data_IF_205373321660
#
_entry.id   IF_205373321660
#
_cell.length_a   1.000
_cell.length_b   1.000
_cell.length_c   1.000
_cell.angle_alpha   90.00
_cell.angle_beta   90.00
_cell.angle_gamma   90.00
#
_symmetry.space_group_name_H-M   'P 1'
#
loop_
_entity.id
_entity.type
_entity.pdbx_description
1 polymer ?
#
# COMPACT_ATOMS: atom_id res chain seq x y z
N UNK A 1 -9.86 -4.87 13.66
CA UNK A 1 -11.02 -5.39 14.43
C UNK A 1 -10.57 -5.51 16.06
N UNK A 2 -9.69 -6.38 16.27
CA UNK A 2 -9.16 -6.45 17.89
C UNK A 2 -8.04 -5.40 18.45
N UNK A 3 -6.99 -4.96 17.73
CA UNK A 3 -5.94 -4.13 17.70
C UNK A 3 -6.80 -2.78 17.69
N UNK A 4 -7.91 -2.15 17.36
CA UNK A 4 -8.53 -0.85 17.26
C UNK A 4 -9.48 -0.97 18.97
N UNK A 5 -9.77 -2.09 18.75
CA UNK A 5 -10.89 -2.22 20.35
C UNK A 5 -9.81 -1.36 21.18
N UNK A 6 -8.48 -2.67 20.91
CA UNK A 6 -7.63 -2.48 22.22
C UNK A 6 -7.29 -0.64 22.56
N UNK A 7 -7.20 -0.19 21.30
CA UNK A 7 -7.13 1.38 21.53
C UNK A 7 -7.98 2.06 21.85
N UNK A 8 -9.12 1.71 21.82
CA UNK A 8 -10.53 2.22 22.22
C UNK A 8 -11.30 3.10 21.45
N UNK A 9 -10.99 2.39 19.93
CA UNK A 9 -11.71 2.63 18.73
C UNK A 9 -12.67 1.30 18.46
N UNK A 10 -13.56 1.69 17.65
CA UNK A 10 -14.45 0.92 16.82
C UNK A 10 -14.95 1.26 15.32
N UNK A 11 -14.29 0.19 14.91
CA UNK A 11 -14.70 0.45 13.05
C UNK A 11 -15.92 -0.74 13.06
N UNK A 12 -17.16 0.09 12.69
CA UNK A 12 -18.01 -1.04 12.13
C UNK A 12 -18.06 -1.46 10.79
N UNK A 13 -18.14 -2.57 10.96
CA UNK A 13 -18.18 -3.94 9.55
C UNK A 13 -19.73 -4.62 9.86
N UNK A 14 -19.88 -4.88 8.21
CA UNK A 14 -20.97 -5.79 7.67
C UNK A 14 -20.28 -7.01 7.28
N UNK A 15 -20.86 -8.19 7.66
CA UNK A 15 -20.15 -9.49 7.37
C UNK A 15 -18.72 -9.30 6.88
N UNK A 16 -17.99 -9.01 8.27
CA UNK A 16 -16.32 -8.40 7.63
C UNK A 16 -15.80 -7.77 6.91
N UNK A 17 -16.86 -7.03 6.31
CA UNK A 17 -16.34 -6.41 5.36
C UNK A 17 -16.63 -4.72 5.65
N UNK A 18 -15.46 -3.72 5.84
CA UNK A 18 -15.52 -2.45 6.39
C UNK A 18 -15.83 -1.76 4.96
N UNK A 19 -16.58 -0.47 4.81
CA UNK A 19 -17.04 0.38 4.27
C UNK A 19 -16.28 1.78 4.31
N UNK A 20 -15.94 2.05 3.14
CA UNK A 20 -15.05 3.38 2.95
C UNK A 20 -15.37 4.47 3.84
N UNK A 21 -16.64 4.80 4.21
CA UNK A 21 -17.54 5.46 5.01
C UNK A 21 -16.45 5.44 6.39
N UNK A 22 -16.78 4.48 6.78
CA UNK A 22 -16.30 4.02 8.26
C UNK A 22 -14.80 4.08 8.45
N UNK A 23 -14.02 3.66 7.48
CA UNK A 23 -12.75 4.20 7.83
C UNK A 23 -11.92 5.52 7.44
N UNK A 24 -12.93 6.25 6.72
CA UNK A 24 -12.90 7.94 7.08
C UNK A 24 -13.69 8.39 7.99
N UNK A 25 -14.19 7.92 8.46
CA UNK A 25 -14.49 8.40 10.19
C UNK A 25 -13.65 8.71 11.30
N UNK A 26 -13.15 7.13 11.01
CA UNK A 26 -11.69 6.72 12.60
C UNK A 26 -10.47 6.98 11.42
N UNK A 27 -10.59 7.68 10.74
CA UNK A 27 -9.22 8.14 10.29
C UNK A 27 -9.61 9.87 11.05
N UNK A 28 -10.79 10.57 10.36
CA UNK A 28 -10.94 12.06 10.75
C UNK A 28 -11.08 11.99 12.47
N UNK A 29 -11.38 10.99 13.09
CA UNK A 29 -11.42 10.96 14.85
C UNK A 29 -10.14 10.66 15.66
N UNK A 30 -9.01 9.90 14.98
CA UNK A 30 -8.00 9.62 14.87
C UNK A 30 -6.66 10.95 14.93
N UNK A 31 -7.32 11.97 13.89
CA UNK A 31 -6.28 13.30 13.81
C UNK A 31 -6.20 13.64 14.87
N UNK A 32 -4.54 14.10 14.99
CA UNK A 32 -4.07 14.56 15.82
C UNK A 32 -3.91 14.47 17.70
N UNK A 33 -4.14 12.32 17.60
CA UNK A 33 -4.32 11.97 18.64
C UNK A 33 -2.90 11.50 18.40
N UNK A 34 -2.10 10.90 19.18
CA UNK A 34 -1.04 10.29 19.65
C UNK A 34 -1.07 8.91 18.50
N UNK A 35 -1.98 8.05 18.77
CA UNK A 35 -2.35 7.03 17.94
C UNK A 35 -2.34 7.40 16.00
N UNK A 36 -2.31 8.50 15.70
CA UNK A 36 -2.80 8.34 14.40
C UNK A 36 -2.14 8.04 13.27
N UNK A 37 -0.90 7.96 13.61
CA UNK A 37 0.13 7.14 12.88
C UNK A 37 0.24 6.09 12.76
N UNK A 38 -0.01 5.18 14.12
CA UNK A 38 -0.20 4.09 14.17
C UNK A 38 -1.34 3.40 13.59
N UNK A 39 -2.69 4.14 13.55
CA UNK A 39 -4.13 3.90 13.49
C UNK A 39 -3.77 3.51 12.31
N UNK A 40 -3.56 4.59 11.22
CA UNK A 40 -3.08 5.28 9.96
C UNK A 40 -2.43 4.22 9.16
N UNK A 41 -1.51 3.75 9.39
CA UNK A 41 -0.36 2.57 8.64
C UNK A 41 -1.04 1.62 8.95
N UNK A 42 -1.65 0.95 10.05
CA UNK A 42 -2.04 -0.16 10.04
C UNK A 42 -3.45 -0.24 9.32
N UNK A 43 -4.59 0.44 8.87
CA UNK A 43 -5.33 0.81 8.39
C UNK A 43 -4.90 0.83 6.62
N UNK A 44 -4.09 1.03 6.11
CA UNK A 44 -3.53 1.36 4.87
C UNK A 44 -2.61 -0.18 5.45
N UNK A 45 -2.37 -0.93 5.82
CA UNK A 45 -1.31 -2.54 5.52
C UNK A 45 -2.49 -3.44 5.79
N UNK A 46 -3.44 -3.49 6.55
CA UNK A 46 -5.41 -4.03 6.16
C UNK A 46 -5.96 -3.97 4.88
N UNK A 47 -5.54 -3.17 4.14
CA UNK A 47 -6.50 -2.53 2.76
C UNK A 47 -6.20 -3.83 1.93
N UNK A 48 -6.64 -4.46 1.11
CA UNK A 48 -6.63 -5.25 -0.43
C UNK A 48 -5.89 -4.29 -1.21
N UNK A 49 -4.85 -5.09 -1.81
CA UNK A 49 -4.13 -4.15 -3.29
C UNK A 49 -4.93 -3.94 -4.45
N UNK A 50 -4.79 -2.74 -4.90
CA UNK A 50 -5.48 -2.58 -6.05
C UNK A 50 -4.97 -3.48 -7.16
N UNK A 51 -6.16 -3.79 -7.70
CA UNK A 51 -5.58 -4.95 -9.36
C UNK A 51 -6.80 -4.24 -9.97
N UNK A 52 -6.38 -4.83 -11.59
CA UNK A 52 -7.13 -4.02 -12.96
C UNK A 52 -7.74 -5.24 -12.81
N UNK A 53 -9.12 -4.56 -13.13
CA UNK A 53 -9.72 -6.04 -13.38
C UNK A 53 -10.81 -5.09 -14.85
N UNK A 54 -11.55 -6.12 -15.50
CA UNK A 54 -12.62 -5.77 -16.58
C UNK A 54 -13.90 -5.80 -15.75
N UNK A 55 -14.13 -5.76 -14.88
CA UNK A 55 -15.66 -6.40 -13.87
C UNK A 55 -15.28 -4.62 -13.34
N UNK A 56 -16.24 -3.64 -13.37
CA UNK A 56 -16.56 -2.59 -12.31
C UNK A 56 -16.41 -2.86 -10.63
N UNK A 57 -15.48 -2.63 -10.18
CA UNK A 57 -15.53 -3.27 -8.55
C UNK A 57 -15.79 -1.77 -7.90
N UNK A 58 -15.50 -0.70 -8.61
CA UNK A 58 -15.23 0.53 -8.27
C UNK A 58 -14.17 1.09 -7.48
N UNK A 59 -13.75 2.39 -6.94
CA UNK A 59 -12.43 2.64 -6.13
C UNK A 59 -12.80 2.73 -4.90
N UNK A 60 -12.49 2.22 -4.03
CA UNK A 60 -13.01 1.88 -2.45
C UNK A 60 -12.17 3.11 -1.60
N UNK A 61 -10.93 3.48 -1.83
CA UNK A 61 -10.34 4.78 -1.17
C UNK A 61 -10.76 6.16 -1.83
N UNK A 62 -11.37 5.91 -2.79
CA UNK A 62 -11.63 7.41 -3.66
C UNK A 62 -13.52 7.34 -3.43
N UNK A 63 -13.99 6.25 -2.96
CA UNK A 63 -15.75 6.04 -3.20
C UNK A 63 -15.99 6.44 -4.38
N UNK A 64 -15.62 5.95 -5.50
CA UNK A 64 -16.04 6.15 -6.77
C UNK A 64 -16.71 5.03 -6.79
N UNK A 65 -18.06 5.51 -7.84
CA UNK A 65 -18.68 3.96 -7.94
C UNK A 65 -17.92 3.56 -9.16
N UNK A 66 -17.33 4.38 -10.21
CA UNK A 66 -16.68 4.35 -11.54
C UNK A 66 -15.54 4.82 -11.71
N UNK A 67 -14.25 4.18 -11.73
CA UNK A 67 -13.31 4.07 -11.49
C UNK A 67 -11.92 3.77 -12.38
N UNK A 68 -11.60 4.13 -13.36
CA UNK A 68 -10.37 3.85 -13.84
C UNK A 68 -9.36 4.46 -14.29
N UNK A 69 -7.59 3.54 -14.14
CA UNK A 69 -6.51 4.43 -14.87
C UNK A 69 -6.52 5.20 -16.31
N UNK A 70 -6.43 6.39 -16.48
CA UNK A 70 -6.74 6.92 -17.94
C UNK A 70 -5.24 7.85 -18.56
N UNK A 71 -4.87 8.45 -17.19
CA UNK A 71 -4.00 9.62 -17.74
C UNK A 71 -2.39 9.42 -17.66
N UNK A 72 -2.23 8.05 -17.98
CA UNK A 72 -0.69 7.61 -18.13
C UNK A 72 -0.23 6.84 -19.18
N UNK A 73 -0.72 6.94 -20.08
CA UNK A 73 -0.41 5.62 -21.25
C UNK A 73 0.57 5.68 -21.01
N UNK A 74 1.72 6.39 -21.51
CA UNK A 74 3.13 6.13 -21.55
C UNK A 74 3.69 5.16 -20.83
N UNK A 75 3.11 5.07 -19.79
CA UNK A 75 3.97 4.21 -18.38
C UNK A 75 2.82 3.20 -17.71
N UNK A 76 1.76 3.22 -18.30
CA UNK A 76 0.49 2.21 -18.13
C UNK A 76 -0.35 1.87 -18.99
N UNK A 77 0.44 0.22 -18.94
CA UNK A 77 -0.62 -0.48 -20.31
C UNK A 77 -2.11 -0.63 -20.14
N UNK A 78 -2.60 -0.58 -19.20
CA UNK A 78 -3.81 -0.60 -19.10
C UNK A 78 -4.94 0.97 -19.05
N UNK A 79 -4.02 1.98 -18.93
CA UNK A 79 -4.51 2.96 -19.17
C UNK A 79 -4.80 3.11 -21.02
N UNK A 80 -3.83 2.31 -21.82
CA UNK A 80 -4.17 2.53 -22.82
C UNK A 80 -4.07 1.79 -23.31
N UNK A 81 -5.22 0.53 -23.00
CA UNK A 81 -6.37 -0.40 -23.12
C UNK A 81 -7.16 0.66 -23.01
N UNK A 82 -7.70 0.95 -22.28
CA UNK A 82 -8.87 1.95 -21.69
C UNK A 82 -8.78 3.26 -22.84
N UNK A 83 -7.77 3.87 -23.39
CA UNK A 83 -8.12 4.66 -24.65
C UNK A 83 -8.38 3.83 -25.36
N UNK A 84 -7.92 2.60 -25.96
CA UNK A 84 -8.44 1.76 -27.47
C UNK A 84 -9.58 1.26 -27.39
N UNK A 85 -9.67 0.62 -25.94
CA UNK A 85 -11.70 0.30 -25.84
C UNK A 85 -12.71 2.24 -26.31
N UNK A 86 -12.27 3.04 -25.87
CA UNK A 86 -12.94 4.19 -25.67
C UNK A 86 -13.27 4.31 -27.01
N UNK A 87 -11.68 4.71 -27.71
CA UNK A 87 -11.94 5.35 -29.09
C UNK A 87 -12.78 4.11 -30.03
N UNK A 88 -12.74 2.84 -30.09
CA UNK A 88 -13.77 2.09 -30.35
C UNK A 88 -14.95 1.73 -30.05
N UNK A 89 -15.67 2.40 -28.90
CA UNK A 89 -16.93 2.71 -28.24
C UNK A 89 -17.77 3.55 -28.93
N UNK A 90 -16.45 5.13 -29.11
CA UNK A 90 -16.77 5.82 -29.83
C UNK A 90 -16.98 6.31 -31.20
N UNK A 91 -16.82 4.41 -32.13
CA UNK A 91 -17.12 5.03 -33.48
C UNK A 91 -17.62 3.52 -33.57
N UNK A 92 -18.40 3.47 -32.78
CA UNK A 92 -19.81 2.34 -32.44
C UNK A 92 -19.49 0.79 -32.73
N UNK A 93 -18.19 0.48 -32.36
CA UNK A 93 -17.75 -0.96 -32.07
C UNK A 93 -18.09 -1.44 -31.26
N UNK A 94 -18.83 -2.72 -31.11
CA UNK A 94 -18.78 -3.46 -30.01
C UNK A 94 -17.87 -4.26 -29.54
N UNK A 95 -17.64 -4.62 -28.65
CA UNK A 95 -16.90 -5.70 -28.10
C UNK A 95 -17.11 -7.12 -28.25
N UNK A 96 -16.55 -7.87 -28.51
CA UNK A 96 -16.35 -9.33 -28.81
C UNK A 96 -16.39 -10.19 -27.66
N UNK A 97 -16.72 -11.09 -26.93
CA UNK A 97 -16.45 -11.70 -26.10
C UNK A 97 -14.98 -12.49 -26.25
N UNK A 98 -14.45 -12.74 -26.96
CA UNK A 98 -12.96 -13.32 -26.90
C UNK A 98 -12.46 -12.16 -26.67
N UNK A 99 -12.58 -10.75 -27.00
CA UNK A 99 -11.88 -9.40 -26.94
C UNK A 99 -11.79 -9.25 -25.54
N UNK A 100 -12.96 -9.41 -24.74
CA UNK A 100 -13.35 -9.53 -23.06
C UNK A 100 -12.33 -10.32 -22.50
N UNK A 101 -11.95 -11.00 -23.01
CA UNK A 101 -11.33 -12.62 -22.40
C UNK A 101 -10.10 -11.96 -22.46
N UNK A 102 -9.69 -11.32 -23.40
CA UNK A 102 -8.02 -11.02 -23.73
C UNK A 102 -7.64 -9.99 -22.96
N UNK A 103 -8.63 -8.66 -22.76
CA UNK A 103 -8.32 -7.62 -22.00
C UNK A 103 -8.42 -8.04 -20.49
N UNK A 104 -9.28 -9.19 -19.90
CA UNK A 104 -9.10 -9.71 -18.76
C UNK A 104 -8.02 -10.54 -18.47
N UNK A 105 -7.18 -11.15 -19.20
CA UNK A 105 -5.78 -11.67 -19.04
C UNK A 105 -4.87 -10.70 -18.81
N UNK A 106 -5.16 -9.26 -19.69
CA UNK A 106 -3.54 -8.14 -19.88
C UNK A 106 -3.96 -7.74 -18.66
N UNK A 107 -5.54 -7.56 -18.04
CA UNK A 107 -5.36 -6.85 -16.43
C UNK A 107 -4.56 -7.45 -16.03
N UNK A 108 -5.38 -9.11 -15.20
CA UNK A 108 -4.56 -9.83 -14.17
C UNK A 108 -2.68 -9.46 -14.40
N UNK A 109 -2.14 -10.06 -16.12
CA UNK A 109 -0.67 -9.61 -16.14
C UNK A 109 -0.38 -8.07 -15.58
N UNK A 110 -0.90 -7.48 -15.93
CA UNK A 110 -0.80 -5.77 -15.59
C UNK A 110 -0.86 -5.73 -13.89
N UNK A 111 -1.43 -6.13 -13.35
CA UNK A 111 -1.82 -6.45 -12.06
C UNK A 111 -0.41 -6.97 -11.12
N UNK A 112 -0.26 -8.00 -11.56
CA UNK A 112 1.54 -8.73 -11.23
C UNK A 112 2.50 -7.95 -12.13
N UNK A 113 2.64 -7.39 -12.98
CA UNK A 113 3.49 -6.49 -13.41
C UNK A 113 3.79 -5.56 -12.53
N UNK A 114 2.51 -4.55 -12.36
CA UNK A 114 2.67 -3.29 -11.25
C UNK A 114 2.72 -3.68 -9.86
N UNK A 115 2.92 -5.13 -9.28
CA UNK A 115 3.58 -5.62 -7.80
C UNK A 115 4.83 -6.04 -8.01
N UNK A 116 5.50 -6.57 -9.25
CA UNK A 116 6.63 -6.48 -9.65
C UNK A 116 7.61 -5.37 -9.24
N UNK A 117 7.10 -4.38 -10.16
CA UNK A 117 7.39 -2.94 -10.39
C UNK A 117 7.66 -1.80 -9.11
N UNK A 118 7.14 -1.97 -8.17
CA UNK A 118 6.44 -1.50 -6.67
C UNK A 118 7.97 -2.22 -5.87
N UNK A 119 7.86 -3.94 -5.70
CA UNK A 119 9.16 -4.22 -5.40
C UNK A 119 10.38 -3.81 -5.74
N UNK A 120 10.55 -3.97 -7.05
CA UNK A 120 11.96 -3.90 -7.81
C UNK A 120 12.45 -2.26 -7.00
N UNK A 121 11.36 -1.26 -7.37
CA UNK A 121 11.35 0.22 -6.54
C UNK A 121 11.76 0.21 -5.31
N UNK A 122 11.33 -0.49 -4.43
CA UNK A 122 11.81 -0.65 -3.01
C UNK A 122 12.83 -1.15 -2.82
N UNK A 123 13.09 -2.31 -4.03
CA UNK A 123 14.23 -2.48 -3.32
C UNK A 123 15.76 -1.38 -3.68
N UNK A 124 15.00 -1.04 -4.60
CA UNK A 124 16.52 0.02 -5.77
C UNK A 124 16.75 0.95 -4.31
N UNK A 125 15.48 1.53 -3.71
CA UNK A 125 15.46 2.57 -2.61
C UNK A 125 16.22 2.12 -1.68
N UNK A 126 16.07 0.44 -0.79
CA UNK A 126 16.86 -0.28 0.29
C UNK A 126 18.49 -0.13 -0.46
N UNK A 127 18.61 -0.35 -1.40
CA UNK A 127 20.07 -0.83 -2.01
C UNK A 127 20.68 0.60 -1.57
N UNK A 128 20.24 1.80 -2.06
CA UNK A 128 20.72 3.36 -1.87
C UNK A 128 20.74 3.28 -0.56
N UNK A 129 19.93 3.33 0.06
CA UNK A 129 20.00 3.37 1.81
C UNK A 129 21.05 2.82 2.30
N UNK A 130 21.18 1.53 2.03
CA UNK A 130 22.45 0.90 2.46
C UNK A 130 23.91 1.48 1.87
N UNK A 131 23.85 1.49 0.51
CA UNK A 131 24.98 2.45 0.26
C UNK A 131 25.54 3.98 1.04
N UNK A 132 24.56 4.61 1.27
CA UNK A 132 24.58 5.74 1.82
C UNK A 132 24.96 5.34 3.19
N UNK A 133 24.62 4.60 4.06
CA UNK A 133 24.61 4.35 5.19
C UNK A 133 26.07 3.55 5.71
N UNK A 134 26.38 2.93 4.75
CA UNK A 134 27.80 2.29 4.65
C UNK A 134 28.97 3.01 5.36
N UNK A 135 29.52 4.20 4.96
CA UNK A 135 30.52 4.73 5.21
C UNK A 135 30.17 5.94 6.79
N UNK A 136 29.24 5.38 7.35
CA UNK A 136 28.49 6.11 8.78
C UNK A 136 28.73 4.63 9.95
N UNK A 137 28.83 3.33 9.36
CA UNK A 137 29.04 2.63 10.52
C UNK A 137 29.55 3.11 11.22
N UNK A 138 29.33 2.89 13.13
CA UNK A 138 30.03 3.18 14.22
C UNK A 138 29.48 4.74 14.53
N UNK A 139 28.31 5.48 13.61
CA UNK A 139 27.79 6.37 14.40
C UNK A 139 26.85 6.61 14.75
N UNK A 140 26.08 7.42 15.69
CA UNK A 140 24.77 6.93 16.34
C UNK A 140 24.02 8.17 15.85
N UNK A 141 22.98 7.46 15.71
CA UNK A 141 21.45 8.39 14.82
C UNK A 141 20.46 8.40 16.13
N UNK A 142 19.40 9.48 15.82
CA UNK A 142 18.40 9.66 16.25
C UNK A 142 17.80 8.29 15.36
N UNK A 143 16.69 7.59 15.82
CA UNK A 143 15.36 6.57 14.94
C UNK A 143 14.04 6.75 15.60
N UNK A 144 13.30 6.40 15.03
CA UNK A 144 12.13 5.57 15.30
C UNK A 144 11.89 4.29 15.17
N UNK A 145 11.21 4.09 16.17
CA UNK A 145 10.66 2.20 16.55
C UNK A 145 9.58 2.65 15.28
N UNK A 146 10.08 1.54 14.06
CA UNK A 146 9.16 1.44 13.10
C UNK A 146 8.21 0.07 13.34
N UNK A 147 8.44 -0.82 13.81
CA UNK A 147 7.84 -2.21 13.93
C UNK A 147 9.20 -2.61 14.59
N UNK A 148 8.51 -4.51 15.40
CA UNK A 148 8.71 -5.04 16.49
C UNK A 148 8.41 -6.69 15.92
N UNK A 149 9.54 -7.40 15.78
CA UNK A 149 9.36 -8.64 16.11
C UNK A 149 10.37 -9.69 16.88
N UNK A 150 10.25 -11.01 16.73
CA UNK A 150 10.28 -11.85 17.77
C UNK A 150 12.79 -11.84 17.90
N UNK A 151 12.95 -11.12 16.92
CA UNK A 151 14.09 -11.10 16.68
C UNK A 151 14.77 -9.79 16.92
N UNK A 152 14.09 -8.89 16.62
CA UNK A 152 14.65 -7.80 17.30
C UNK A 152 13.47 -6.76 16.72
N UNK A 153 13.99 -5.20 17.32
CA UNK A 153 13.43 -3.76 16.89
C UNK A 153 13.47 -3.67 15.37
N UNK A 154 12.99 -2.84 14.36
CA UNK A 154 13.19 -2.24 13.56
C UNK A 154 12.81 -0.36 13.89
N UNK A 155 14.22 0.22 13.33
CA UNK A 155 14.42 1.31 13.76
C UNK A 155 15.00 2.42 12.25
N UNK A 156 13.71 3.41 12.35
CA UNK A 156 13.96 4.17 10.62
C UNK A 156 14.79 5.39 11.30
N UNK A 157 16.14 5.93 10.61
CA UNK A 157 16.66 7.07 10.92
C UNK A 157 15.78 8.41 10.17
N UNK A 158 15.79 9.04 11.75
CA UNK A 158 14.54 10.39 11.23
C UNK A 158 14.99 11.41 10.14
N UNK A 159 16.31 11.40 9.50
CA UNK A 159 16.54 12.15 8.43
C UNK A 159 16.49 11.39 6.94
N UNK A 160 17.09 10.19 7.07
CA UNK A 160 17.39 9.37 5.37
C UNK A 160 16.51 8.61 5.45
N UNK A 161 15.43 8.38 6.48
CA UNK A 161 14.47 7.19 6.38
C UNK A 161 15.21 5.90 5.93
N UNK A 162 16.39 5.80 6.30
CA UNK A 162 17.51 4.82 6.63
C UNK A 162 16.80 3.52 7.53
N UNK A 163 16.41 2.10 7.22
CA UNK A 163 15.42 1.18 8.32
C UNK A 163 16.51 0.27 8.82
N UNK A 164 16.76 -0.26 9.39
CA UNK A 164 17.79 -0.78 10.19
C UNK A 164 16.96 -1.78 11.45
N UNK A 165 17.82 -3.52 11.25
CA UNK A 165 17.15 -3.89 12.81
C UNK A 165 17.95 -4.26 13.81
N UNK A 166 17.50 -3.69 14.78
CA UNK A 166 18.48 -4.14 16.12
C UNK A 166 18.03 -5.29 16.19
N UNK A 167 18.97 -6.01 16.91
CA UNK A 167 18.69 -8.20 17.28
C UNK A 167 18.55 -7.76 18.64
N UNK A 168 17.30 -8.32 19.15
CA UNK A 168 17.34 -8.35 20.39
C UNK A 168 18.32 -9.12 21.48
N UNK A 169 19.56 -10.19 20.71
CA UNK A 169 20.74 -10.30 21.54
C UNK A 169 22.28 -8.89 21.67
N UNK A 170 21.11 -7.84 20.99
CA UNK A 170 22.21 -7.17 21.11
C UNK A 170 21.93 -5.97 22.39
N UNK A 171 20.39 -6.34 22.53
CA UNK A 171 20.10 -5.43 23.80
C UNK A 171 19.97 -6.10 25.16
N UNK A 172 21.02 -5.95 25.57
CA UNK A 172 21.68 -6.70 27.03
C UNK A 172 20.85 -5.69 28.51
N UNK A 173 20.11 -4.82 28.22
CA UNK A 173 19.72 -4.09 29.47
C UNK A 173 18.52 -4.02 29.64
N UNK A 174 17.68 -4.49 29.03
CA UNK A 174 15.63 -3.95 28.65
C UNK A 174 15.55 -5.81 28.64
N UNK A 175 14.74 -5.95 30.19
CA UNK A 175 13.96 -7.50 29.93
C UNK A 175 12.74 -6.93 29.46
N UNK A 176 12.28 -6.93 27.78
CA UNK A 176 11.21 -7.09 27.34
C UNK A 176 9.92 -8.28 27.79
N UNK A 177 9.04 -8.32 28.22
CA UNK A 177 8.46 -9.24 28.77
C UNK A 177 7.12 -9.34 27.61
#
# INVERSE_FOLDING_TARGET
>A
GIFLKMLGYELKHERGLVEGVNINKLLAEVTGTPEEALIKTATIRSMAKAIYSTKNIGHFGLAFKYYTHFTSPIRRYPDLMVHRMLYRHLNGSKMSAQETAKYQRLSVQSSARELEAVDAERTSIKYKQVEFMLPKVGQSFDGIITGTSDWGIYVEEKNSKAEGMGRMSCMKKDFFA
#
